data_IF_881676128304
#
_entry.id   IF_881676128304
#
_cell.length_a   1.000
_cell.length_b   1.000
_cell.length_c   1.000
_cell.angle_alpha   90.00
_cell.angle_beta   90.00
_cell.angle_gamma   90.00
#
_symmetry.space_group_name_H-M   'P 1'
#
loop_
_entity.id
_entity.type
_entity.pdbx_description
1 polymer ?
#
# COMPACT_ATOMS: atom_id res chain seq x y z
N UNK A 1 -25.52 6.65 -4.26
CA UNK A 1 -23.63 5.86 -3.80
C UNK A 1 -24.21 4.39 -4.29
N UNK A 2 -23.24 3.81 -5.51
CA UNK A 2 -23.03 2.34 -5.84
C UNK A 2 -22.25 1.65 -5.39
N UNK A 3 -22.29 0.52 -4.70
CA UNK A 3 -20.81 0.08 -4.97
C UNK A 3 -21.49 -1.50 -5.25
N UNK A 4 -20.59 -1.87 -6.25
CA UNK A 4 -20.51 -2.83 -7.44
C UNK A 4 -19.21 -4.04 -7.07
N UNK A 5 -19.55 -5.16 -6.20
CA UNK A 5 -18.44 -6.21 -6.61
C UNK A 5 -18.72 -7.13 -7.45
N UNK A 6 -17.25 -7.89 -7.63
CA UNK A 6 -16.98 -9.38 -8.70
C UNK A 6 -16.02 -9.77 -8.82
N UNK A 7 -15.66 -11.01 -9.33
CA UNK A 7 -15.06 -12.04 -9.34
C UNK A 7 -14.78 -11.62 -10.75
N UNK A 8 -13.14 -11.86 -10.81
CA UNK A 8 -12.91 -12.08 -12.21
C UNK A 8 -11.26 -12.36 -12.04
N UNK A 9 -10.38 -13.10 -13.49
CA UNK A 9 -9.06 -13.00 -12.90
C UNK A 9 -8.40 -11.75 -12.81
N UNK A 10 -7.27 -11.89 -12.15
CA UNK A 10 -6.25 -10.46 -11.12
C UNK A 10 -5.99 -9.98 -12.98
N UNK A 11 -6.14 -8.96 -12.72
CA UNK A 11 -5.98 -7.81 -13.68
C UNK A 11 -4.95 -6.61 -13.12
N UNK A 12 -3.50 -6.39 -13.04
CA UNK A 12 -3.02 -5.28 -12.73
C UNK A 12 -2.93 -4.41 -13.71
N UNK A 13 -3.40 -3.95 -15.01
CA UNK A 13 -3.64 -2.47 -15.53
C UNK A 13 -3.99 -1.91 -15.01
N UNK A 14 -2.84 -1.12 -14.30
CA UNK A 14 -3.01 0.00 -13.33
C UNK A 14 -3.72 1.20 -14.65
N UNK A 15 -3.32 1.55 -15.58
CA UNK A 15 -3.80 1.99 -16.02
C UNK A 15 -5.30 3.31 -16.14
N UNK A 16 -6.26 2.39 -15.80
CA UNK A 16 -7.58 2.52 -15.49
C UNK A 16 -7.44 2.82 -14.16
N UNK A 17 -6.67 2.86 -13.26
CA UNK A 17 -6.72 3.87 -11.62
C UNK A 17 -6.73 4.62 -11.71
N UNK A 18 -5.68 5.10 -12.20
CA UNK A 18 -5.31 6.55 -11.90
C UNK A 18 -5.97 7.52 -12.61
N UNK A 19 -6.54 7.16 -13.84
CA UNK A 19 -6.94 7.90 -14.70
C UNK A 19 -8.72 8.71 -14.51
N UNK A 20 -9.60 7.69 -13.10
CA UNK A 20 -10.31 8.39 -13.32
C UNK A 20 -10.80 8.43 -11.56
N UNK A 21 -10.60 9.60 -10.75
CA UNK A 21 -10.76 10.62 -9.65
C UNK A 21 -12.40 9.85 -8.63
N UNK A 22 -12.83 9.70 -9.56
CA UNK A 22 -14.59 9.89 -8.96
C UNK A 22 -15.14 8.48 -8.93
N UNK A 23 -14.26 7.51 -9.36
CA UNK A 23 -14.55 6.24 -8.87
C UNK A 23 -13.49 5.52 -8.07
N UNK A 24 -13.76 5.06 -7.41
CA UNK A 24 -12.74 4.23 -5.85
C UNK A 24 -12.71 3.05 -6.58
N UNK A 25 -11.97 2.52 -6.94
CA UNK A 25 -11.63 1.04 -7.37
C UNK A 25 -10.36 0.38 -6.24
N UNK A 26 -10.67 -0.62 -6.11
CA UNK A 26 -10.09 -1.65 -5.14
C UNK A 26 -9.85 -3.09 -5.36
N UNK A 27 -8.83 -3.80 -5.70
CA UNK A 27 -9.09 -4.97 -6.04
C UNK A 27 -8.45 -6.19 -4.44
N UNK A 28 -8.73 -7.27 -4.44
CA UNK A 28 -8.57 -8.03 -3.55
C UNK A 28 -8.09 -9.24 -3.86
N UNK A 29 -6.70 -9.78 -4.15
CA UNK A 29 -6.32 -11.27 -4.51
C UNK A 29 -5.55 -12.20 -3.46
N UNK A 30 -5.16 -13.21 -3.97
CA UNK A 30 -4.28 -14.11 -2.66
C UNK A 30 -3.47 -14.43 -3.55
N UNK A 31 -2.30 -13.83 -3.29
CA UNK A 31 -0.70 -14.02 -4.03
C UNK A 31 -0.24 -15.80 -4.24
N UNK A 32 0.09 -15.93 -5.42
CA UNK A 32 0.15 -17.60 -5.55
C UNK A 32 1.89 -17.77 -4.31
N UNK A 33 2.33 -17.08 -3.94
CA UNK A 33 3.43 -16.88 -2.90
C UNK A 33 3.30 -16.83 -1.61
N UNK A 34 1.98 -16.57 -1.76
CA UNK A 34 1.83 -16.28 -0.13
C UNK A 34 -0.01 -16.54 0.41
N UNK A 35 -0.16 -16.83 1.68
CA UNK A 35 -1.58 -17.25 2.27
C UNK A 35 -2.59 -16.07 2.73
N UNK A 36 -1.47 -15.02 2.72
CA UNK A 36 -2.72 -13.84 3.20
C UNK A 36 -3.17 -12.85 1.66
N UNK A 37 -3.49 -12.16 2.27
CA UNK A 37 -4.12 -11.21 1.07
C UNK A 37 -4.04 -9.92 0.56
N UNK A 38 -3.13 -9.57 -0.76
CA UNK A 38 -2.92 -8.33 -1.43
C UNK A 38 -4.29 -7.45 -1.61
N UNK A 39 -4.27 -6.20 -1.66
CA UNK A 39 -5.18 -5.44 -1.33
C UNK A 39 -4.28 -4.00 -2.18
N UNK A 40 -4.89 -3.79 -3.43
CA UNK A 40 -4.65 -2.29 -4.42
C UNK A 40 -5.67 -1.59 -4.72
N UNK A 41 -5.14 -0.69 -4.82
CA UNK A 41 -6.52 0.73 -4.71
C UNK A 41 -6.16 1.76 -5.63
N UNK A 42 -6.77 2.73 -5.98
CA UNK A 42 -6.57 4.14 -6.19
C UNK A 42 -6.74 5.08 -5.18
N UNK A 43 -6.95 4.52 -3.87
CA UNK A 43 -7.01 5.79 -2.84
C UNK A 43 -5.48 6.18 -2.95
N UNK A 44 -5.27 7.44 -3.18
CA UNK A 44 -4.27 7.81 -2.97
C UNK A 44 -3.39 7.98 -1.28
N UNK A 45 -4.35 7.77 -0.82
CA UNK A 45 -4.06 8.06 0.90
C UNK A 45 -3.73 6.27 1.55
N UNK A 46 -4.12 5.38 0.39
CA UNK A 46 -3.92 4.12 0.93
C UNK A 46 -5.01 3.36 1.82
N UNK A 47 -6.17 4.39 2.20
CA UNK A 47 -7.09 3.48 2.64
C UNK A 47 -6.65 3.28 3.81
N UNK A 48 -6.15 4.29 4.97
CA UNK A 48 -6.10 4.26 6.64
C UNK A 48 -7.17 4.19 7.44
N UNK A 49 -8.72 4.60 6.58
CA UNK A 49 -9.84 4.36 7.56
C UNK A 49 -10.04 3.17 7.01
N UNK A 50 -10.11 2.38 5.93
CA UNK A 50 -10.13 0.56 5.91
C UNK A 50 -9.55 -0.14 6.93
N UNK A 51 -8.10 0.35 6.87
CA UNK A 51 -6.66 -0.39 8.03
C UNK A 51 -7.87 -0.29 9.34
N UNK A 52 -8.02 1.12 9.81
CA UNK A 52 -8.35 0.99 11.09
C UNK A 52 -9.72 0.15 11.21
N UNK A 53 -10.63 0.55 10.59
CA UNK A 53 -11.80 -0.28 10.75
C UNK A 53 -11.53 -1.67 10.31
N UNK A 54 -10.78 -2.21 9.83
CA UNK A 54 -10.29 -4.00 9.54
C UNK A 54 -10.29 -3.84 11.65
N UNK A 55 -9.16 -3.56 11.70
CA UNK A 55 -9.13 -3.52 13.42
C UNK A 55 -9.53 -4.00 14.01
N UNK A 56 -10.56 -2.98 14.03
CA UNK A 56 -11.63 -2.68 15.25
C UNK A 56 -12.52 -3.97 15.05
N UNK A 57 -12.52 -4.27 14.17
CA UNK A 57 -13.44 -6.00 13.19
C UNK A 57 -12.75 -7.15 13.95
N UNK A 58 -11.79 -7.54 13.71
CA UNK A 58 -10.73 -8.56 14.10
C UNK A 58 -9.27 -7.74 14.02
N UNK A 59 -8.68 -9.04 15.01
CA UNK A 59 -7.11 -8.72 14.89
C UNK A 59 -6.46 -9.44 13.24
N UNK A 60 -5.93 -8.37 13.04
CA UNK A 60 -5.24 -8.64 11.52
C UNK A 60 -3.51 -7.97 11.79
N UNK A 61 -2.83 -8.80 11.12
CA UNK A 61 -1.65 -8.14 10.50
C UNK A 61 -1.41 -7.81 9.62
N UNK A 62 -1.29 -6.24 9.51
CA UNK A 62 -1.75 -5.29 8.31
C UNK A 62 -0.48 -5.04 7.93
N UNK A 63 -0.06 -5.05 6.84
CA UNK A 63 1.27 -4.14 6.04
C UNK A 63 0.96 -3.39 4.93
N UNK A 64 0.99 -2.14 4.86
CA UNK A 64 0.82 -0.99 3.99
C UNK A 64 1.98 -0.47 3.51
N UNK A 65 2.27 -0.94 1.90
CA UNK A 65 3.59 0.06 1.64
C UNK A 65 2.93 0.79 -0.13
N UNK A 66 3.54 2.29 0.44
CA UNK A 66 3.55 3.31 -0.68
C UNK A 66 5.14 2.70 -1.31
N UNK A 67 5.04 2.94 -2.78
CA UNK A 67 6.28 3.22 -3.21
C UNK A 67 6.54 3.98 -4.08
N UNK A 68 7.90 5.45 -4.25
CA UNK A 68 7.64 6.04 -5.34
C UNK A 68 8.00 5.23 -6.73
N UNK A 69 7.24 6.09 -7.82
CA UNK A 69 7.70 5.89 -9.01
C UNK A 69 7.57 7.44 -9.70
N UNK A 70 8.82 6.91 -10.75
CA UNK A 70 9.04 8.33 -11.19
C UNK A 70 7.84 8.32 -12.60
N UNK A 71 6.89 8.77 -12.10
CA UNK A 71 5.93 9.21 -13.09
C UNK A 71 5.45 10.48 -13.47
N UNK A 72 6.08 11.08 -14.69
CA UNK A 72 5.22 12.24 -14.92
C UNK A 72 4.10 12.60 -14.61
N UNK A 73 3.38 12.91 -13.27
CA UNK A 73 2.15 13.16 -12.74
C UNK A 73 1.85 14.37 -12.59
N UNK A 74 1.58 15.62 -13.12
CA UNK A 74 1.95 16.66 -12.51
C UNK A 74 0.67 16.81 -10.93
N UNK A 75 0.22 15.94 -10.12
CA UNK A 75 -0.18 15.59 -9.26
C UNK A 75 0.21 14.83 -8.00
N UNK A 76 1.51 14.12 -8.53
CA UNK A 76 1.92 12.78 -7.35
C UNK A 76 2.79 14.10 -6.34
N UNK A 77 2.55 13.60 -5.32
CA UNK A 77 3.58 14.36 -4.22
C UNK A 77 4.44 13.07 -3.90
N UNK A 78 5.69 13.25 -4.14
CA UNK A 78 7.08 12.07 -3.91
C UNK A 78 6.65 11.43 -3.17
N UNK A 79 6.10 10.17 -2.41
CA UNK A 79 5.36 9.71 -0.91
C UNK A 79 6.37 8.11 -0.89
N UNK A 80 6.98 7.96 -0.02
CA UNK A 80 7.22 6.40 0.11
C UNK A 80 6.36 6.12 1.69
N UNK A 81 5.96 5.37 1.62
CA UNK A 81 5.56 4.98 3.09
C UNK A 81 5.49 3.03 3.48
N UNK A 82 6.50 2.45 4.62
CA UNK A 82 6.12 1.91 5.53
C UNK A 82 5.06 1.55 6.86
N UNK A 83 4.38 1.09 6.58
CA UNK A 83 3.15 1.04 7.96
C UNK A 83 2.65 -0.63 8.18
N UNK A 84 2.68 -0.73 9.29
CA UNK A 84 2.98 -2.49 10.22
C UNK A 84 2.42 -2.25 11.00
N UNK A 85 1.30 -2.55 10.96
CA UNK A 85 0.69 -3.56 12.37
C UNK A 85 0.54 -4.85 12.63
N UNK A 86 0.94 -4.92 13.67
CA UNK A 86 0.83 -6.40 14.10
C UNK A 86 -0.72 -6.88 14.41
N UNK A 87 -0.65 -8.45 15.00
CA UNK A 87 -1.80 -9.09 15.32
C UNK A 87 -2.07 -8.28 16.78
N UNK A 88 -1.22 -7.77 17.86
CA UNK A 88 -1.66 -7.28 19.00
C UNK A 88 -2.01 -5.57 19.23
N UNK A 89 -2.20 -5.17 17.49
CA UNK A 89 -1.84 -3.58 17.24
C UNK A 89 -1.27 -2.95 17.35
N UNK A 90 0.23 -3.09 17.76
CA UNK A 90 1.25 -1.88 17.50
C UNK A 90 1.34 -1.95 16.30
N UNK A 91 1.50 -0.72 15.99
CA UNK A 91 1.92 0.04 15.17
C UNK A 91 3.66 0.44 15.21
N UNK A 92 4.01 0.52 13.66
CA UNK A 92 4.76 0.64 13.33
C UNK A 92 4.69 1.68 12.17
N UNK A 93 5.05 3.11 11.64
CA UNK A 93 5.02 3.95 10.54
C UNK A 93 6.21 4.59 10.10
N UNK A 94 6.87 4.35 8.99
CA UNK A 94 7.90 4.78 8.77
C UNK A 94 7.24 5.58 7.16
N UNK A 95 7.60 7.21 7.38
CA UNK A 95 7.56 8.25 5.92
C UNK A 95 8.75 8.89 5.14
N UNK A 96 8.53 9.12 4.24
CA UNK A 96 9.19 10.45 3.58
C UNK A 96 8.67 10.56 2.63
N UNK A 97 8.41 12.23 2.86
CA UNK A 97 7.43 12.71 1.61
C UNK A 97 8.02 13.93 1.42
N UNK A 98 7.55 14.49 -0.29
CA UNK A 98 7.99 15.78 -0.48
C UNK A 98 6.77 16.87 -0.65
N UNK A 99 6.09 17.51 0.54
CA UNK A 99 5.38 18.52 0.50
C UNK A 99 5.31 20.04 1.65
N UNK A 100 6.06 21.16 0.67
CA UNK A 100 6.67 21.29 -0.70
C UNK A 100 8.51 20.67 -0.72
N UNK A 101 8.71 20.52 0.61
CA UNK A 101 10.18 19.80 1.49
C UNK A 101 10.08 18.88 1.46
N UNK A 102 10.98 17.85 1.54
CA UNK A 102 11.50 16.81 1.81
C UNK A 102 11.19 16.53 3.49
N UNK A 103 10.59 15.67 3.70
CA UNK A 103 10.05 15.32 5.12
C UNK A 103 10.22 13.35 5.06
N UNK A 104 10.67 13.59 6.48
CA UNK A 104 10.76 12.09 7.27
C UNK A 104 10.08 11.96 8.53
N UNK A 105 9.49 10.95 8.79
CA UNK A 105 8.45 10.55 10.08
C UNK A 105 8.20 9.74 10.15
N UNK A 106 8.65 9.39 11.38
CA UNK A 106 9.07 7.79 11.59
C UNK A 106 7.77 7.72 13.30
N UNK A 107 7.02 6.66 13.45
CA UNK A 107 6.08 6.32 15.02
C UNK A 107 6.68 4.85 15.09
N UNK A 108 6.28 4.68 16.43
CA UNK A 108 6.30 3.38 16.80
C UNK A 108 7.57 2.47 17.21
N UNK A 109 7.57 1.42 17.70
CA UNK A 109 8.67 0.12 18.11
C UNK A 109 9.39 0.23 16.73
N UNK A 110 10.75 0.52 16.50
CA UNK A 110 11.44 -0.27 15.27
C UNK A 110 11.56 -1.61 15.55
N UNK A 111 11.94 -1.97 14.66
CA UNK A 111 11.42 -3.57 14.24
C UNK A 111 12.86 -3.83 14.04
N UNK A 112 13.06 -5.49 14.11
CA UNK A 112 14.40 -5.80 13.96
C UNK A 112 14.96 -5.79 12.95
N UNK A 113 14.41 -5.85 11.63
CA UNK A 113 14.91 -5.75 10.04
C UNK A 113 15.34 -4.34 9.54
N UNK A 114 15.03 -3.39 10.24
CA UNK A 114 15.18 -2.23 9.43
C UNK A 114 16.44 -1.28 9.93
N UNK A 115 16.68 -0.29 8.39
CA UNK A 115 17.92 -0.01 8.61
C UNK A 115 18.13 1.40 8.91
N UNK A 116 17.86 1.22 10.65
CA UNK A 116 17.94 2.19 11.41
C UNK A 116 18.49 3.70 11.35
N UNK A 117 20.02 3.14 10.64
CA UNK A 117 21.18 3.92 10.56
C UNK A 117 21.01 5.10 9.33
N UNK A 118 20.26 4.62 8.41
CA UNK A 118 19.43 5.20 7.01
C UNK A 118 18.40 6.51 7.77
N UNK A 119 17.92 6.16 8.62
CA UNK A 119 17.37 7.17 9.22
C UNK A 119 17.47 8.46 9.41
N UNK A 120 19.22 8.70 9.56
CA UNK A 120 19.96 9.78 10.02
C UNK A 120 21.01 10.24 8.68
N UNK A 121 20.51 9.97 7.57
CA UNK A 121 21.14 10.14 6.72
C UNK A 121 20.90 11.71 6.51
N UNK A 122 21.86 12.46 6.08
CA UNK A 122 21.86 14.21 5.39
C UNK A 122 20.62 14.37 4.31
N UNK A 123 20.67 13.42 3.50
CA UNK A 123 19.43 13.85 2.57
C UNK A 123 17.95 13.16 2.50
N UNK A 124 17.04 14.02 3.37
CA UNK A 124 15.95 13.59 3.71
C UNK A 124 15.20 12.00 2.90
N UNK A 125 15.47 12.45 1.67
CA UNK A 125 14.61 11.65 0.28
C UNK A 125 15.67 10.03 0.75
N UNK A 126 16.84 9.62 0.98
CA UNK A 126 17.51 8.45 1.39
C UNK A 126 17.28 7.58 2.48
N UNK A 127 16.47 8.44 3.41
CA UNK A 127 16.05 7.96 4.31
C UNK A 127 15.18 6.79 4.73
N UNK A 128 14.51 7.11 3.67
CA UNK A 128 13.44 5.52 3.11
C UNK A 128 13.70 5.47 1.89
N UNK A 129 13.69 4.98 0.96
CA UNK A 129 14.07 3.96 -0.14
C UNK A 129 13.18 3.25 -0.82
N UNK A 130 13.05 3.07 -1.78
CA UNK A 130 11.73 1.86 -2.45
C UNK A 130 12.65 0.35 -1.88
N UNK A 131 14.07 0.33 -2.24
CA UNK A 131 14.11 -1.09 -1.47
C UNK A 131 14.15 -1.40 0.20
N UNK A 132 14.85 -0.29 0.46
CA UNK A 132 14.20 -0.44 2.11
C UNK A 132 12.97 -1.10 2.47
N UNK A 133 12.02 -0.36 2.06
CA UNK A 133 10.43 -1.00 1.62
C UNK A 133 10.05 -2.36 1.24
N UNK A 134 10.68 -2.43 0.21
CA UNK A 134 10.37 -3.71 -0.17
C UNK A 134 11.53 -4.88 0.52
N UNK A 135 12.73 -4.41 1.39
CA UNK A 135 12.76 -5.59 2.29
C UNK A 135 12.20 -5.88 3.42
N UNK A 136 11.77 -4.56 3.66
CA UNK A 136 10.87 -4.61 5.12
C UNK A 136 9.61 -5.55 4.93
N UNK A 137 9.28 -5.42 3.72
CA UNK A 137 7.77 -6.18 2.95
C UNK A 137 8.57 -7.54 3.34
N UNK A 138 9.44 -7.93 2.50
CA UNK A 138 9.99 -9.28 2.57
C UNK A 138 10.16 -9.79 4.05
N UNK A 139 10.76 -9.11 4.65
CA UNK A 139 11.17 -9.58 6.13
C UNK A 139 10.19 -9.93 6.64
N UNK A 140 8.68 -9.57 6.57
CA UNK A 140 7.08 -9.79 6.71
C UNK A 140 6.61 -10.57 6.36
N UNK A 141 7.37 -11.70 5.02
CA UNK A 141 7.03 -12.61 4.21
C UNK A 141 6.12 -11.98 2.74
N UNK A 142 6.54 -10.83 2.76
CA UNK A 142 5.75 -10.64 1.82
C UNK A 142 6.64 -10.09 0.53
N UNK A 143 7.11 -10.93 -0.70
CA UNK A 143 7.64 -10.60 -1.27
C UNK A 143 7.34 -10.28 -2.60
N UNK A 144 7.21 -8.54 -2.67
CA UNK A 144 6.91 -7.86 -4.13
C UNK A 144 7.70 -7.51 -5.05
N UNK A 145 8.64 -8.39 -4.85
CA UNK A 145 9.44 -8.11 -6.04
C UNK A 145 9.75 -9.51 -6.97
N UNK A 146 8.73 -10.92 -6.28
CA UNK A 146 8.28 -11.32 -6.79
C UNK A 146 7.49 -11.73 -8.00
N UNK A 147 7.29 -11.97 -9.12
CA UNK A 147 6.36 -12.01 -10.52
C UNK A 147 5.32 -12.84 -9.66
N UNK A 148 5.47 -13.92 -8.53
CA UNK A 148 4.34 -14.71 -8.47
C UNK A 148 3.40 -13.67 -6.66
N UNK A 149 3.95 -13.08 -6.42
CA UNK A 149 3.27 -12.00 -5.65
C UNK A 149 1.99 -11.51 -6.05
N UNK A 150 1.99 -10.90 -7.87
CA UNK A 150 1.78 -10.45 -8.56
C UNK A 150 0.30 -11.38 -9.29
N UNK A 151 0.52 -12.55 -9.03
CA UNK A 151 -0.32 -13.66 -9.68
C UNK A 151 -1.14 -14.44 -8.87
N UNK A 152 -2.21 -15.00 -9.26
CA UNK A 152 -3.53 -15.81 -8.07
C UNK A 152 -4.21 -16.21 -9.33
N UNK A 153 -3.86 -17.81 -9.25
CA UNK A 153 -4.46 -19.27 -9.67
C UNK A 153 -5.85 -18.44 -9.16
N UNK A 154 -6.76 -18.19 -8.01
CA UNK A 154 -7.58 -17.49 -7.81
C UNK A 154 -8.32 -16.76 -8.56
N UNK A 155 -9.49 -16.82 -8.71
CA UNK A 155 -9.96 -15.36 -9.11
C UNK A 155 -9.93 -14.09 -8.08
N UNK A 156 -9.49 -12.96 -8.53
CA UNK A 156 -9.33 -11.15 -7.62
C UNK A 156 -11.26 -11.33 -7.59
N UNK A 157 -11.28 -10.41 -6.21
CA UNK A 157 -12.20 -9.61 -5.82
C UNK A 157 -11.93 -8.13 -6.40
N UNK A 158 -13.01 -7.72 -6.90
CA UNK A 158 -13.11 -5.91 -7.46
C UNK A 158 -14.15 -5.42 -6.60
N UNK A 159 -13.53 -4.23 -6.68
CA UNK A 159 -14.79 -3.41 -5.64
C UNK A 159 -14.83 -1.95 -6.61
N UNK A 160 -15.58 -1.45 -6.51
CA UNK A 160 -15.95 0.29 -7.69
C UNK A 160 -17.18 0.56 -6.72
N UNK A 161 -16.52 1.46 -6.23
CA UNK A 161 -17.80 2.80 -5.75
C UNK A 161 -17.55 3.96 -6.03
N UNK A 162 -18.51 4.70 -6.64
CA UNK A 162 -18.77 6.21 -7.24
C UNK A 162 -19.95 6.52 -6.55
N UNK A 163 -19.68 8.07 -6.51
CA UNK A 163 -20.83 9.20 -5.99
C UNK A 163 -21.30 9.76 -7.06
N UNK A 164 -21.28 9.18 -8.69
CA UNK A 164 -22.08 9.64 -9.55
C UNK A 164 -23.92 8.51 -9.84
N UNK A 165 -24.78 8.94 -9.72
CA UNK A 165 -26.00 8.39 -10.26
C UNK A 165 -25.66 7.70 -11.59
N UNK A 166 -25.56 6.70 -11.84
CA UNK A 166 -25.22 6.29 -12.85
C UNK A 166 -26.61 6.14 -13.65
N UNK A 167 -26.84 7.33 -14.71
CA UNK A 167 -28.17 7.90 -15.45
C UNK A 167 -28.30 6.57 -16.61
#
# INVERSE_FOLDING_TARGET
KKLISYNAPLNLDLTDVHHNPVVLKCQLWTPDNSEGVACFGNLEDGMPFLVYRLMKIRSFEITRVSLEFDIDCEFNYAMRVFHHIDIDGNERYVRVMQDPKWDFWEQGERLPFEQVEKYSERFIKKRLTNDMILDYALALGWDLRSPDFWKSSMDARYYEWSNRKIE
#
